data_IF_711094395168
#
_entry.id   IF_711094395168
#
_cell.length_a   1.000
_cell.length_b   1.000
_cell.length_c   1.000
_cell.angle_alpha   90.00
_cell.angle_beta   90.00
_cell.angle_gamma   90.00
#
_symmetry.space_group_name_H-M   'P 1'
#
loop_
_entity.id
_entity.type
_entity.pdbx_description
1 polymer ?
#
# COMPACT_ATOMS: atom_id res chain seq x y z
N UNK A 1 2.76 -28.73 -8.75
CA UNK A 1 3.73 -27.65 -8.86
C UNK A 1 4.47 -27.02 -9.86
N UNK A 2 3.50 -27.36 -11.11
CA UNK A 2 3.85 -26.59 -12.28
C UNK A 2 2.55 -25.95 -12.78
N UNK A 3 1.26 -25.75 -12.14
CA UNK A 3 0.41 -24.62 -12.48
C UNK A 3 0.42 -23.38 -11.71
N UNK A 4 1.63 -23.23 -11.38
CA UNK A 4 1.65 -21.59 -10.45
C UNK A 4 2.60 -20.75 -11.09
N UNK A 5 3.10 -20.66 -12.14
CA UNK A 5 4.01 -20.22 -12.76
C UNK A 5 3.70 -19.16 -13.55
N UNK A 6 2.26 -18.93 -14.14
CA UNK A 6 1.95 -17.93 -14.55
C UNK A 6 1.64 -16.45 -13.63
N UNK A 7 1.43 -16.82 -12.48
CA UNK A 7 1.62 -16.08 -11.36
C UNK A 7 2.52 -15.30 -10.90
N UNK A 8 3.41 -15.99 -10.69
CA UNK A 8 4.83 -15.74 -10.49
C UNK A 8 5.48 -14.62 -11.00
N UNK A 9 4.88 -14.97 -12.54
CA UNK A 9 5.33 -13.62 -13.58
C UNK A 9 5.25 -12.13 -13.09
N UNK A 10 4.00 -12.29 -12.62
CA UNK A 10 3.31 -10.89 -12.34
C UNK A 10 4.13 -10.12 -10.79
N UNK A 11 4.37 -11.48 -10.45
CA UNK A 11 4.77 -11.27 -8.71
C UNK A 11 5.85 -10.91 -8.45
N UNK A 12 7.20 -10.69 -9.65
CA UNK A 12 8.23 -10.64 -9.94
C UNK A 12 8.31 -8.88 -9.95
N UNK A 13 6.79 -8.39 -10.18
CA UNK A 13 6.75 -7.06 -10.29
C UNK A 13 6.61 -5.93 -9.28
N UNK A 14 6.30 -6.67 -8.42
CA UNK A 14 5.53 -6.08 -6.91
C UNK A 14 6.11 -6.39 -5.94
N UNK A 15 6.51 -7.88 -5.81
CA UNK A 15 7.70 -8.36 -4.29
C UNK A 15 8.97 -8.93 -4.57
N UNK A 16 10.03 -8.40 -4.21
CA UNK A 16 11.28 -8.98 -4.00
C UNK A 16 10.77 -10.65 -3.56
N UNK A 17 11.55 -11.35 -4.46
CA UNK A 17 11.51 -12.91 -3.67
C UNK A 17 13.08 -13.08 -3.36
N UNK A 18 13.07 -13.38 -1.81
CA UNK A 18 14.03 -13.57 -1.54
C UNK A 18 15.29 -14.65 -1.91
N UNK A 19 16.26 -14.78 -1.50
CA UNK A 19 17.35 -15.49 -1.94
C UNK A 19 17.26 -16.11 -3.52
N UNK A 20 16.49 -15.85 -4.13
CA UNK A 20 16.20 -15.98 -5.91
C UNK A 20 16.87 -15.09 -6.54
N UNK A 21 17.83 -15.96 -7.67
CA UNK A 21 18.32 -15.09 -8.90
C UNK A 21 17.29 -14.31 -9.76
N UNK A 22 16.24 -14.59 -9.69
CA UNK A 22 15.52 -14.04 -11.04
C UNK A 22 15.17 -12.38 -10.69
N UNK A 23 15.41 -12.06 -9.45
CA UNK A 23 16.04 -10.25 -9.42
C UNK A 23 17.13 -10.34 -10.01
N UNK A 24 17.37 -9.80 -11.69
CA UNK A 24 18.82 -9.94 -11.60
C UNK A 24 19.88 -8.11 -11.19
N UNK A 25 18.91 -8.21 -9.76
CA UNK A 25 20.02 -6.30 -9.26
C UNK A 25 21.25 -7.24 -9.17
N UNK A 26 22.13 -6.28 -9.00
CA UNK A 26 23.75 -6.97 -8.56
C UNK A 26 24.23 -6.73 -7.31
N UNK A 27 23.40 -5.96 -6.39
CA UNK A 27 23.17 -6.15 -5.10
C UNK A 27 22.87 -7.21 -4.59
N UNK A 28 21.58 -7.92 -4.82
CA UNK A 28 21.06 -8.99 -4.25
C UNK A 28 22.20 -10.60 -4.92
N UNK A 29 22.26 -10.73 -6.30
CA UNK A 29 23.67 -11.41 -6.57
C UNK A 29 24.46 -11.50 -5.80
N UNK A 30 25.16 -10.04 -5.12
CA UNK A 30 26.01 -9.73 -4.07
C UNK A 30 25.47 -10.43 -2.96
N UNK A 31 24.72 -10.06 -2.25
CA UNK A 31 24.59 -11.11 -1.14
C UNK A 31 23.94 -12.35 -1.47
N UNK A 32 23.77 -12.56 -2.38
CA UNK A 32 23.67 -14.28 -2.31
C UNK A 32 24.70 -15.19 -2.47
N UNK A 33 26.26 -14.44 -2.99
CA UNK A 33 27.30 -14.99 -3.34
C UNK A 33 28.08 -14.93 -1.97
N UNK A 34 28.47 -13.84 -1.33
CA UNK A 34 27.85 -13.69 -0.01
C UNK A 34 27.91 -14.31 1.07
N UNK A 35 26.53 -14.70 1.23
CA UNK A 35 25.74 -15.69 1.92
C UNK A 35 26.32 -17.20 1.70
N UNK A 36 26.61 -17.26 0.33
CA UNK A 36 26.65 -18.90 -0.12
C UNK A 36 28.41 -19.04 0.28
N UNK A 37 29.24 -18.59 0.15
CA UNK A 37 30.11 -18.45 0.31
C UNK A 37 30.92 -18.92 2.05
N UNK A 38 29.62 -17.55 2.76
CA UNK A 38 29.85 -17.70 4.65
C UNK A 38 29.44 -19.32 4.87
N UNK A 39 28.21 -19.70 4.05
CA UNK A 39 27.81 -21.13 4.34
C UNK A 39 28.87 -22.14 4.39
N UNK A 40 29.10 -21.85 2.86
CA UNK A 40 30.66 -22.96 3.01
C UNK A 40 31.91 -22.65 3.53
N UNK A 41 32.56 -21.88 4.14
CA UNK A 41 33.28 -21.25 4.99
C UNK A 41 32.73 -21.97 6.10
N UNK A 42 31.63 -21.66 7.46
CA UNK A 42 31.43 -22.16 8.19
C UNK A 42 31.11 -23.84 8.20
N UNK A 43 30.24 -24.20 7.44
CA UNK A 43 30.39 -25.90 7.16
C UNK A 43 31.62 -26.15 7.06
N UNK A 44 32.77 -25.98 6.26
CA UNK A 44 34.10 -26.48 6.05
C UNK A 44 34.89 -26.65 7.37
N UNK A 45 34.39 -25.07 8.13
CA UNK A 45 35.16 -25.08 9.29
C UNK A 45 34.52 -25.72 10.32
N UNK A 46 33.50 -26.16 10.74
CA UNK A 46 32.74 -27.06 11.55
C UNK A 46 32.99 -28.65 11.03
N UNK A 47 32.29 -28.89 10.32
CA UNK A 47 32.57 -30.33 9.52
C UNK A 47 33.90 -30.93 9.01
N UNK A 48 34.54 -30.08 8.77
CA UNK A 48 36.16 -30.48 7.87
C UNK A 48 37.36 -30.43 8.74
N UNK A 49 37.08 -29.16 9.17
CA UNK A 49 38.43 -28.76 10.41
C UNK A 49 37.97 -29.32 11.84
N UNK A 50 36.59 -29.49 12.67
CA UNK A 50 36.10 -29.67 13.50
C UNK A 50 36.68 -28.54 14.88
N UNK A 51 36.55 -27.36 14.23
CA UNK A 51 36.94 -26.62 14.68
C UNK A 51 35.71 -26.10 15.45
N UNK A 52 35.78 -25.54 17.13
CA UNK A 52 34.68 -25.22 17.34
C UNK A 52 34.79 -23.40 16.79
N UNK A 53 33.42 -23.20 17.43
CA UNK A 53 32.94 -21.73 17.50
C UNK A 53 33.65 -20.60 18.38
N UNK A 54 34.60 -19.96 17.47
CA UNK A 54 35.20 -18.63 17.99
C UNK A 54 34.49 -17.66 18.18
N UNK A 55 34.57 -16.48 18.65
CA UNK A 55 34.13 -14.94 18.89
C UNK A 55 33.72 -15.10 16.99
N UNK A 56 35.09 -15.26 16.45
CA UNK A 56 35.42 -14.13 14.86
C UNK A 56 33.93 -15.24 14.19
N UNK A 57 34.01 -16.36 14.25
CA UNK A 57 33.23 -17.27 13.65
C UNK A 57 31.46 -17.34 13.94
N UNK A 58 31.80 -17.18 15.31
CA UNK A 58 30.04 -16.29 15.67
C UNK A 58 29.68 -14.85 15.13
N UNK A 59 30.34 -14.51 15.07
CA UNK A 59 30.29 -12.88 14.16
C UNK A 59 29.75 -13.04 13.13
N UNK A 60 30.47 -13.65 12.48
CA UNK A 60 30.22 -14.00 10.64
C UNK A 60 28.91 -15.10 10.82
N UNK A 61 28.48 -15.77 11.42
CA UNK A 61 27.12 -16.76 11.46
C UNK A 61 26.08 -15.71 12.60
N UNK A 62 26.03 -14.93 13.16
CA UNK A 62 25.19 -13.89 13.24
C UNK A 62 24.73 -12.60 12.18
N UNK A 63 26.10 -11.89 11.74
CA UNK A 63 25.84 -11.60 10.62
C UNK A 63 24.86 -11.92 9.20
N UNK A 64 25.53 -13.45 9.04
CA UNK A 64 24.84 -14.18 8.04
C UNK A 64 22.94 -14.35 8.19
N UNK A 65 22.86 -14.85 9.67
CA UNK A 65 21.57 -14.72 10.05
C UNK A 65 20.65 -13.32 9.93
N UNK A 66 21.42 -12.05 10.23
CA UNK A 66 20.76 -10.43 10.43
C UNK A 66 20.66 -10.63 8.70
N UNK A 67 21.33 -11.09 7.59
CA UNK A 67 21.00 -10.96 6.44
C UNK A 67 20.07 -11.37 6.16
N UNK A 68 19.73 -12.75 6.58
CA UNK A 68 18.41 -13.64 6.37
C UNK A 68 17.09 -12.90 6.66
N UNK A 69 17.63 -12.75 7.74
CA UNK A 69 15.96 -11.46 8.17
C UNK A 69 15.74 -10.41 7.81
N UNK A 70 16.38 -9.79 7.06
CA UNK A 70 16.30 -8.51 6.77
C UNK A 70 16.23 -8.84 5.13
N UNK A 71 16.80 -9.96 4.50
CA UNK A 71 15.91 -10.29 2.96
C UNK A 71 14.49 -11.15 3.14
N UNK A 72 13.96 -11.70 4.30
CA UNK A 72 13.04 -11.77 4.51
C UNK A 72 11.91 -10.85 4.73
N UNK A 73 12.27 -9.77 5.74
CA UNK A 73 11.62 -8.59 5.40
C UNK A 73 11.87 -7.57 4.22
N UNK A 74 12.96 -7.74 3.18
CA UNK A 74 12.61 -6.74 2.50
C UNK A 74 11.61 -7.44 0.69
N UNK A 75 11.03 -8.45 1.62
CA UNK A 75 9.92 -8.82 0.05
C UNK A 75 8.65 -8.16 0.18
N UNK A 76 8.57 -7.45 1.53
CA UNK A 76 7.76 -5.82 1.94
C UNK A 76 8.30 -4.60 1.54
N UNK A 77 9.78 -4.14 1.74
CA UNK A 77 10.35 -2.76 1.42
C UNK A 77 11.18 -3.57 1.08
N UNK A 78 12.09 -2.27 -0.46
CA UNK A 78 13.11 -2.57 -0.53
C UNK A 78 14.28 -1.74 0.17
N UNK A 79 14.74 -2.52 0.79
CA UNK A 79 16.18 -2.53 2.15
C UNK A 79 16.86 -3.07 1.00
N UNK A 80 17.16 -3.42 -0.08
CA UNK A 80 18.49 -4.15 -0.58
C UNK A 80 20.18 -3.30 -0.38
N UNK A 81 19.58 -1.06 -0.15
CA UNK A 81 21.41 -0.88 0.12
C UNK A 81 21.43 -0.92 1.56
N UNK A 82 20.30 -1.68 2.70
CA UNK A 82 21.07 -1.74 4.04
C UNK A 82 21.65 -3.48 4.53
N UNK A 83 21.00 -4.35 3.12
CA UNK A 83 20.97 -5.65 3.13
C UNK A 83 22.43 -5.70 2.79
N UNK A 84 23.11 -5.13 1.40
CA UNK A 84 24.24 -5.15 0.84
C UNK A 84 25.51 -4.52 1.55
N UNK A 85 24.92 -3.50 2.43
CA UNK A 85 25.63 -2.93 3.38
C UNK A 85 26.22 -4.23 4.35
N UNK A 86 25.15 -4.79 5.06
CA UNK A 86 25.68 -5.96 6.13
C UNK A 86 26.49 -7.19 5.20
N UNK A 87 26.03 -7.56 3.92
CA UNK A 87 26.72 -7.88 2.97
C UNK A 87 28.06 -7.82 3.03
N UNK A 88 28.33 -6.71 2.83
CA UNK A 88 29.63 -6.12 2.31
C UNK A 88 30.80 -6.11 3.70
N UNK A 89 30.32 -5.76 5.16
CA UNK A 89 30.71 -5.98 5.98
C UNK A 89 31.11 -7.48 6.86
N UNK A 90 30.20 -8.45 6.47
CA UNK A 90 30.55 -9.58 6.26
C UNK A 90 31.53 -10.53 4.73
N UNK A 91 31.38 -9.95 3.79
CA UNK A 91 32.82 -9.82 2.89
C UNK A 91 34.12 -9.47 3.28
N UNK A 92 34.01 -8.52 4.12
CA UNK A 92 35.33 -7.93 5.18
C UNK A 92 35.63 -8.66 5.68
N UNK A 93 34.69 -9.09 6.34
CA UNK A 93 35.37 -10.09 7.50
C UNK A 93 35.72 -11.39 6.85
N UNK A 94 35.56 -12.50 5.87
CA UNK A 94 35.63 -13.56 5.60
C UNK A 94 36.76 -13.03 4.86
N UNK A 95 37.12 -12.20 3.71
CA UNK A 95 38.45 -11.56 3.39
C UNK A 95 39.50 -11.45 4.30
N UNK A 96 39.16 -10.81 5.53
CA UNK A 96 40.36 -10.82 6.23
C UNK A 96 40.73 -12.37 7.09
N UNK A 97 39.78 -13.01 7.21
CA UNK A 97 40.80 -14.31 7.27
C UNK A 97 40.85 -14.97 6.33
N UNK A 98 40.73 -15.22 5.13
CA UNK A 98 41.46 -15.62 3.95
C UNK A 98 42.80 -15.42 3.64
N UNK A 99 42.72 -14.09 4.11
CA UNK A 99 43.81 -13.35 4.38
C UNK A 99 44.75 -13.70 5.39
N UNK A 100 44.64 -13.89 6.58
CA UNK A 100 45.22 -14.66 7.96
C UNK A 100 46.24 -16.04 6.83
N UNK A 101 44.90 -16.66 6.69
CA UNK A 101 45.28 -17.90 6.30
C UNK A 101 46.64 -18.23 4.85
N UNK A 102 46.58 -17.13 3.76
CA UNK A 102 46.92 -16.83 2.72
C UNK A 102 48.24 -16.17 3.20
N UNK A 103 48.65 -15.45 4.43
CA UNK A 103 49.63 -14.85 5.00
C UNK A 103 51.18 -15.79 5.42
N UNK A 104 49.95 -17.05 5.88
CA UNK A 104 50.64 -17.84 6.37
C UNK A 104 51.74 -19.11 5.28
N UNK A 105 50.97 -19.20 4.06
CA UNK A 105 51.22 -19.96 2.77
C UNK A 105 52.43 -19.13 1.94
N UNK A 106 52.09 -18.45 1.28
CA UNK A 106 53.12 -17.86 0.24
C UNK A 106 53.17 -15.97 0.13
N UNK A 107 54.55 -15.64 -0.01
CA UNK A 107 54.85 -13.56 -0.26
C UNK A 107 54.34 -13.64 -1.43
N UNK A 108 54.70 -14.38 -2.61
CA UNK A 108 53.96 -13.93 -3.82
C UNK A 108 52.31 -13.80 -4.55
N UNK A 109 51.63 -15.09 -3.70
CA UNK A 109 50.42 -15.00 -3.62
C UNK A 109 49.56 -13.64 -2.58
N UNK A 110 50.22 -13.09 -1.54
CA UNK A 110 49.71 -12.30 -1.17
C UNK A 110 50.02 -10.88 -2.00
N UNK A 111 50.72 -10.26 -2.49
CA UNK A 111 50.42 -9.29 -3.23
C UNK A 111 49.50 -9.29 -4.59
N UNK A 112 49.46 -10.09 -5.14
CA UNK A 112 48.35 -10.26 -6.43
C UNK A 112 46.86 -10.06 -5.16
N UNK A 113 46.81 -10.88 -4.21
CA UNK A 113 45.34 -11.05 -3.45
C UNK A 113 45.28 -9.42 -3.00
N UNK A 114 46.54 -8.83 -2.62
CA UNK A 114 46.07 -7.61 -2.27
C UNK A 114 45.47 -6.76 -3.14
N UNK A 115 46.13 -6.53 -4.48
CA UNK A 115 45.76 -5.97 -5.69
C UNK A 115 44.20 -6.64 -5.70
N UNK A 116 43.87 -7.74 -6.18
CA UNK A 116 42.48 -7.94 -6.38
C UNK A 116 41.78 -7.66 -5.17
N UNK A 117 41.83 -7.66 -3.82
CA UNK A 117 40.88 -6.73 -2.89
C UNK A 117 40.69 -5.51 -3.48
N UNK A 118 42.20 -4.88 -3.49
CA UNK A 118 41.99 -3.33 -3.71
C UNK A 118 41.48 -2.66 -4.49
N UNK A 119 41.03 -3.82 -6.48
CA UNK A 119 40.90 -3.45 -7.45
C UNK A 119 39.24 -4.07 -6.80
N UNK A 120 38.96 -4.89 -6.31
CA UNK A 120 37.64 -5.18 -6.27
C UNK A 120 36.76 -4.20 -5.60
N UNK A 121 37.45 -3.74 -4.38
CA UNK A 121 37.13 -2.72 -3.14
C UNK A 121 36.44 -1.49 -4.00
N UNK A 122 37.91 -0.78 -4.92
CA UNK A 122 37.29 0.10 -5.53
C UNK A 122 36.08 0.49 -7.18
N UNK A 123 36.24 -1.22 -7.48
CA UNK A 123 35.13 -1.26 -8.44
C UNK A 123 34.19 -1.36 -7.57
N UNK A 124 33.55 -2.22 -6.28
CA UNK A 124 32.97 -2.05 -5.88
C UNK A 124 32.30 -0.51 -4.77
N UNK A 125 32.87 -0.09 -4.48
CA UNK A 125 33.10 1.62 -3.83
C UNK A 125 32.70 2.87 -4.93
N UNK A 126 33.19 2.34 -6.92
CA UNK A 126 33.47 3.48 -7.21
C UNK A 126 32.09 3.58 -8.26
N UNK A 127 31.77 2.03 -8.65
CA UNK A 127 31.16 1.49 -9.65
C UNK A 127 29.58 1.95 -8.83
N UNK A 128 29.75 1.22 -7.46
CA UNK A 128 28.00 0.57 -7.26
C UNK A 128 27.17 1.86 -6.70
N UNK A 129 27.58 3.00 -6.21
CA UNK A 129 27.34 3.99 -5.88
C UNK A 129 26.36 5.21 -7.15
N UNK A 130 26.86 4.88 -8.53
CA UNK A 130 26.23 5.51 -9.49
C UNK A 130 25.64 5.26 -10.93
N UNK A 131 25.31 3.12 -10.50
CA UNK A 131 24.73 3.31 -11.74
C UNK A 131 23.15 3.14 -11.83
N UNK A 132 22.48 4.23 -12.79
CA UNK A 132 21.09 4.08 -12.32
C UNK A 132 20.58 2.88 -12.66
N UNK A 133 19.94 3.03 -12.35
CA UNK A 133 18.51 1.46 -11.98
C UNK A 133 17.94 1.35 -13.58
N UNK A 134 18.65 0.79 -14.56
CA UNK A 134 17.70 0.37 -16.32
C UNK A 134 17.56 -0.41 -16.10
N UNK A 135 16.39 -0.66 -16.00
CA UNK A 135 15.10 -1.34 -16.13
C UNK A 135 15.10 -1.91 -17.05
N UNK A 136 15.09 -3.37 -17.19
CA UNK A 136 14.80 -4.37 -18.56
C UNK A 136 13.58 -4.13 -18.63
N UNK A 137 13.20 -3.42 -20.16
CA UNK A 137 12.19 -3.17 -21.04
C UNK A 137 11.76 -4.99 -20.78
N UNK A 138 10.22 -5.17 -20.26
CA UNK A 138 9.89 -6.10 -20.93
C UNK A 138 8.47 -5.57 -21.26
N UNK A 139 8.35 -6.39 -22.61
CA UNK A 139 7.67 -6.41 -23.64
C UNK A 139 6.31 -7.00 -23.70
N UNK A 140 5.55 -7.42 -22.22
CA UNK A 140 4.58 -8.21 -22.18
C UNK A 140 2.85 -7.47 -21.99
N UNK A 141 3.38 -6.30 -22.29
CA UNK A 141 1.94 -5.04 -22.13
C UNK A 141 1.86 -4.18 -23.18
N UNK A 142 2.36 -4.48 -24.66
CA UNK A 142 1.72 -3.04 -25.30
C UNK A 142 1.14 -2.37 -25.49
N UNK A 143 0.23 -2.86 -24.86
CA UNK A 143 -1.29 -1.95 -24.81
C UNK A 143 -1.15 -1.25 -23.71
N UNK A 144 -1.37 -1.81 -22.21
CA UNK A 144 -0.92 -1.25 -21.41
C UNK A 144 0.01 0.25 -21.23
N UNK A 145 1.34 -0.41 -21.72
CA UNK A 145 2.61 0.54 -21.95
C UNK A 145 1.98 1.78 -22.99
N UNK A 146 1.28 1.49 -24.15
CA UNK A 146 0.59 2.75 -24.48
C UNK A 146 -0.70 3.25 -23.94
N UNK A 147 -1.36 2.91 -22.90
CA UNK A 147 -2.16 3.49 -22.37
C UNK A 147 -1.39 4.62 -21.58
N UNK A 148 -0.63 4.35 -20.66
CA UNK A 148 0.73 5.30 -20.03
C UNK A 148 1.13 6.32 -20.51
N UNK A 149 1.46 6.01 -22.16
CA UNK A 149 1.76 7.08 -22.68
C UNK A 149 1.22 7.90 -23.07
N UNK A 150 -0.37 7.40 -23.55
CA UNK A 150 -1.04 8.06 -23.80
C UNK A 150 -1.54 8.85 -22.82
N UNK A 151 -1.41 8.78 -21.17
CA UNK A 151 -2.13 8.99 -20.44
C UNK A 151 -0.62 10.25 -20.29
N UNK A 152 0.70 9.68 -19.63
CA UNK A 152 1.54 11.20 -19.93
C UNK A 152 1.38 12.27 -21.14
N UNK A 153 1.48 11.69 -22.09
CA UNK A 153 0.79 12.79 -23.03
C UNK A 153 -0.06 13.58 -23.12
N UNK A 154 -1.56 13.03 -22.42
CA UNK A 154 -2.40 14.07 -22.20
C UNK A 154 -2.18 14.72 -21.21
N UNK A 155 -1.48 14.65 -20.18
CA UNK A 155 -1.04 14.92 -18.75
C UNK A 155 -0.44 16.62 -19.27
N UNK A 156 0.82 16.15 -20.28
CA UNK A 156 1.87 17.34 -20.83
C UNK A 156 1.10 18.00 -21.26
N UNK A 157 -0.18 17.88 -22.20
CA UNK A 157 -1.02 18.85 -23.27
C UNK A 157 -1.92 19.65 -22.00
N UNK A 158 -2.13 19.29 -20.45
CA UNK A 158 -3.58 19.67 -19.63
C UNK A 158 -3.22 21.05 -19.32
N UNK A 159 -3.82 22.25 -19.45
CA UNK A 159 -3.57 23.11 -18.76
C UNK A 159 -2.84 23.09 -16.98
N UNK A 160 -1.91 24.06 -16.46
CA UNK A 160 -1.35 23.71 -15.38
C UNK A 160 -0.87 22.82 -14.85
N UNK A 161 -0.08 22.11 -16.11
CA UNK A 161 0.31 20.45 -15.07
C UNK A 161 1.72 20.70 -15.21
N UNK A 162 2.43 21.03 -13.50
CA UNK A 162 3.40 21.42 -13.34
C UNK A 162 4.20 19.84 -13.26
N UNK A 163 4.26 18.92 -14.06
CA UNK A 163 4.86 17.70 -14.24
C UNK A 163 4.85 16.78 -12.58
N UNK A 164 3.63 16.88 -12.24
CA UNK A 164 3.44 16.01 -11.32
C UNK A 164 2.14 15.84 -10.77
N UNK A 165 1.94 14.24 -11.22
CA UNK A 165 0.76 13.49 -10.41
C UNK A 165 0.53 12.95 -8.92
N UNK A 166 -0.50 12.77 -8.92
CA UNK A 166 -0.68 11.86 -7.87
C UNK A 166 -1.74 10.54 -8.26
N UNK A 167 -0.92 9.26 -8.12
CA UNK A 167 -1.93 8.17 -8.44
C UNK A 167 -2.14 7.33 -7.72
N UNK A 168 -3.48 6.76 -7.61
CA UNK A 168 -4.07 5.83 -7.10
C UNK A 168 -4.82 4.63 -7.85
N UNK A 169 -5.28 3.51 -7.11
CA UNK A 169 -3.82 3.08 -6.17
C UNK A 169 -2.44 3.32 -6.52
N UNK A 170 -1.68 3.47 -5.65
CA UNK A 170 -0.39 3.69 -5.86
C UNK A 170 0.59 2.81 -7.09
N UNK A 171 0.99 3.69 -8.30
CA UNK A 171 1.34 3.50 -9.71
C UNK A 171 2.80 3.91 -9.54
N UNK A 172 3.97 2.95 -9.38
CA UNK A 172 5.36 3.36 -9.73
C UNK A 172 5.87 3.83 -10.86
N UNK A 173 4.86 3.52 -11.93
CA UNK A 173 5.15 3.37 -13.34
C UNK A 173 4.67 5.27 -13.71
N UNK A 174 3.80 6.02 -12.96
CA UNK A 174 3.39 6.98 -13.86
C UNK A 174 4.43 7.85 -13.22
N UNK A 175 5.12 8.12 -12.11
CA UNK A 175 5.70 8.52 -11.11
C UNK A 175 7.01 8.41 -12.11
N UNK A 176 7.77 7.59 -12.27
CA UNK A 176 8.96 6.73 -13.15
C UNK A 176 8.79 8.04 -14.57
N UNK A 177 7.88 7.78 -15.08
CA UNK A 177 7.63 8.44 -16.70
C UNK A 177 7.57 9.83 -16.37
N UNK A 178 7.09 10.57 -15.67
CA UNK A 178 7.37 11.68 -15.10
C UNK A 178 8.14 12.28 -14.22
N UNK A 179 9.14 11.25 -14.00
CA UNK A 179 10.31 11.70 -13.29
C UNK A 179 9.95 12.17 -12.11
N UNK A 180 9.01 12.01 -11.70
CA UNK A 180 8.42 12.63 -10.05
C UNK A 180 9.02 11.62 -8.80
N UNK A 181 9.13 11.89 -7.49
CA UNK A 181 9.19 11.03 -6.65
C UNK A 181 8.18 10.37 -6.03
N UNK A 182 7.53 9.71 -5.25
CA UNK A 182 6.54 9.39 -5.23
C UNK A 182 6.05 9.55 -3.64
N UNK A 183 4.96 9.59 -3.44
CA UNK A 183 5.08 10.19 -1.79
C UNK A 183 5.45 8.91 -0.64
N UNK A 184 6.02 9.29 0.87
CA UNK A 184 6.24 8.30 1.45
C UNK A 184 5.57 6.71 2.04
N UNK A 185 4.28 7.35 1.87
CA UNK A 185 3.48 6.22 2.17
C UNK A 185 3.06 5.86 0.81
N UNK A 186 4.19 5.26 -0.13
CA UNK A 186 3.06 4.69 -1.03
C UNK A 186 2.34 3.75 -1.29
N UNK A 187 2.04 2.75 -0.44
CA UNK A 187 1.15 1.47 -0.53
C UNK A 187 0.00 2.09 0.24
N UNK A 188 -1.42 1.24 -0.06
CA UNK A 188 -2.47 1.14 0.73
C UNK A 188 -2.06 0.50 2.29
N UNK A 189 -1.23 -0.18 2.33
CA UNK A 189 -0.81 -0.96 3.67
C UNK A 189 -0.15 0.40 4.18
N UNK A 190 0.69 0.67 3.78
CA UNK A 190 1.56 1.89 4.54
C UNK A 190 0.60 3.14 4.78
N UNK A 191 -0.73 3.60 3.91
CA UNK A 191 -1.37 4.45 4.02
C UNK A 191 -2.43 4.56 5.33
N UNK A 192 -2.56 3.13 5.91
CA UNK A 192 -3.82 2.85 6.23
C UNK A 192 -4.19 3.64 7.91
N UNK A 193 -2.95 4.07 8.28
CA UNK A 193 -3.29 4.80 9.43
C UNK A 193 -3.53 6.74 9.46
N UNK A 194 -4.25 7.01 9.63
CA UNK A 194 -5.09 8.17 9.67
C UNK A 194 -3.53 9.28 9.48
N UNK A 195 -2.52 9.02 10.23
CA UNK A 195 -1.43 10.42 10.11
C UNK A 195 -0.49 9.95 8.82
N UNK A 196 -0.96 8.90 8.06
CA UNK A 196 0.10 8.41 6.46
C UNK A 196 -1.19 8.73 5.79
N UNK A 197 -2.38 8.49 6.25
CA UNK A 197 -3.23 9.76 4.71
C UNK A 197 -2.92 11.24 4.88
N UNK A 198 -3.09 11.61 6.08
CA UNK A 198 -3.23 13.07 6.52
C UNK A 198 -1.68 13.41 5.41
N UNK A 199 -0.13 12.50 6.25
CA UNK A 199 0.81 12.91 4.89
C UNK A 199 0.78 12.88 3.74
N UNK A 200 0.08 11.76 2.65
CA UNK A 200 -0.16 12.17 1.47
C UNK A 200 -1.45 13.25 0.93
N UNK A 201 -2.09 13.51 1.98
CA UNK A 201 -2.83 14.73 1.30
C UNK A 201 -1.74 15.97 1.65
N UNK A 202 -1.14 16.40 2.96
CA UNK A 202 0.18 17.44 2.73
C UNK A 202 0.94 17.36 1.90
N UNK A 203 1.51 16.16 1.34
CA UNK A 203 2.04 15.40 -0.15
C UNK A 203 1.60 16.33 -1.28
N UNK A 204 0.10 15.94 -1.70
CA UNK A 204 -0.50 16.45 -2.66
C UNK A 204 -0.65 17.81 -2.53
N UNK A 205 -1.14 18.44 -1.55
CA UNK A 205 -0.84 20.53 -1.45
C UNK A 205 0.30 20.62 -1.30
N UNK A 206 1.38 20.24 -1.07
CA UNK A 206 2.75 20.82 -0.99
C UNK A 206 3.67 20.74 -2.10
N UNK A 207 3.27 19.89 -2.54
CA UNK A 207 3.44 19.54 -4.29
C UNK A 207 3.05 20.60 -5.68
N UNK A 208 1.53 20.76 -4.76
CA UNK A 208 0.34 21.47 -5.50
C UNK A 208 0.37 20.55 -6.96
N UNK A 209 0.52 19.57 -6.64
CA UNK A 209 -0.56 18.59 -7.48
C UNK A 209 -1.80 18.85 -8.22
N UNK A 210 -2.13 19.42 -9.48
CA UNK A 210 -3.36 19.79 -10.25
C UNK A 210 -4.28 18.41 -10.64
N UNK A 211 -3.53 17.00 -10.66
CA UNK A 211 -3.89 16.23 -11.36
C UNK A 211 -3.29 15.12 -10.75
N UNK A 212 -4.91 13.70 -10.64
CA UNK A 212 -4.80 13.01 -10.41
C UNK A 212 -5.12 12.14 -11.35
N UNK A 213 -4.66 10.45 -11.23
CA UNK A 213 -4.68 9.59 -11.90
C UNK A 213 -5.54 8.53 -11.24
N UNK A 214 -6.49 7.71 -11.22
CA UNK A 214 -7.17 6.72 -10.69
C UNK A 214 -7.03 5.94 -11.89
N UNK A 215 -6.78 4.75 -10.92
CA UNK A 215 -6.58 3.37 -12.28
C UNK A 215 -7.88 2.24 -11.57
N UNK A 216 -8.91 2.66 -12.77
CA UNK A 216 -10.08 2.16 -11.99
C UNK A 216 -10.36 0.33 -12.14
N UNK A 217 -9.23 -0.38 -12.71
CA UNK A 217 -9.44 -1.67 -13.37
C UNK A 217 -8.45 -2.47 -12.07
N UNK A 218 -7.57 -2.23 -11.47
CA UNK A 218 -7.49 -2.38 -10.09
C UNK A 218 -8.46 -2.60 -8.93
N UNK A 219 -8.57 -4.37 -9.04
CA UNK A 219 -9.37 -4.29 -7.55
C UNK A 219 -8.88 -4.06 -6.17
N UNK A 220 -8.56 -2.67 -6.03
CA UNK A 220 -7.67 -2.85 -4.67
C UNK A 220 -8.16 -3.28 -3.02
N UNK A 221 -8.12 -4.69 -3.67
CA UNK A 221 -8.93 -5.71 -2.15
C UNK A 221 -7.45 -5.49 -1.26
N UNK A 222 -6.92 -5.20 -0.64
CA UNK A 222 -5.89 -5.64 0.34
C UNK A 222 -6.26 -6.77 1.75
N UNK A 223 -6.32 -7.45 1.82
CA UNK A 223 -6.78 -8.54 2.81
C UNK A 223 -7.84 -8.86 3.28
N UNK A 224 -8.40 -8.84 1.85
CA UNK A 224 -9.90 -8.74 1.67
C UNK A 224 -10.59 -7.33 1.91
N UNK A 225 -10.26 -6.52 2.46
CA UNK A 225 -10.68 -5.25 2.65
C UNK A 225 -10.44 -4.00 1.17
N UNK A 226 -11.46 -3.49 1.26
CA UNK A 226 -11.25 -2.51 0.28
C UNK A 226 -10.42 -1.10 0.47
N UNK A 227 -9.83 -0.87 -0.65
CA UNK A 227 -8.94 0.44 0.16
C UNK A 227 -9.50 1.71 0.43
N UNK A 228 -11.07 2.10 -0.65
CA UNK A 228 -11.91 3.09 0.59
C UNK A 228 -12.41 2.69 1.51
N UNK A 229 -12.37 1.77 2.30
CA UNK A 229 -12.28 1.84 3.85
C UNK A 229 -10.98 1.73 4.33
N UNK A 230 -9.98 0.85 4.20
CA UNK A 230 -8.74 1.24 4.77
C UNK A 230 -8.26 2.88 4.64
N UNK A 231 -8.20 3.72 3.75
CA UNK A 231 -7.51 4.49 3.13
C UNK A 231 -8.97 5.93 3.06
N UNK A 232 -9.96 5.70 3.37
CA UNK A 232 -10.96 6.60 3.80
C UNK A 232 -10.47 7.80 3.32
N UNK A 233 -10.24 8.48 4.41
CA UNK A 233 -9.70 9.94 4.56
C UNK A 233 -8.79 10.75 3.25
N UNK A 234 -7.88 9.38 2.38
CA UNK A 234 -7.33 10.00 1.30
C UNK A 234 -8.13 9.82 0.07
N UNK A 235 -8.65 8.93 0.49
CA UNK A 235 -9.66 8.90 -0.96
C UNK A 235 -11.22 9.37 -1.12
N UNK A 236 -11.62 10.14 0.27
CA UNK A 236 -12.41 10.62 0.41
C UNK A 236 -11.90 12.32 -0.10
N UNK A 237 -10.62 12.69 0.24
CA UNK A 237 -10.10 14.01 -0.16
C UNK A 237 -9.68 13.63 -1.71
N UNK A 238 -9.28 13.33 -2.28
CA UNK A 238 -9.44 12.74 -4.11
C UNK A 238 -10.36 12.85 -4.60
N UNK A 239 -11.60 12.48 -3.78
CA UNK A 239 -12.78 12.36 -4.76
C UNK A 239 -14.04 13.91 -4.62
N UNK A 240 -13.31 14.66 -3.44
CA UNK A 240 -13.82 15.66 -3.27
C UNK A 240 -13.57 16.77 -3.56
N UNK A 241 -11.83 16.96 -3.63
CA UNK A 241 -10.99 18.11 -4.16
C UNK A 241 -10.46 17.38 -5.94
N UNK A 242 -11.09 17.02 -6.46
CA UNK A 242 -10.51 17.00 -8.12
C UNK A 242 -12.07 16.49 -8.93
N UNK A 243 -11.94 17.02 -10.32
CA UNK A 243 -13.46 15.90 -10.81
C UNK A 243 -12.58 15.78 -11.93
N UNK A 244 -13.39 14.73 -12.05
CA UNK A 244 -13.39 13.42 -13.64
C UNK A 244 -13.24 14.45 -13.96
N UNK A 245 -12.12 14.66 -15.31
CA UNK A 245 -11.92 15.54 -16.52
C UNK A 245 -12.00 14.25 -18.29
N UNK A 246 -11.29 13.27 -17.61
CA UNK A 246 -11.75 12.20 -19.10
C UNK A 246 -11.29 10.61 -18.56
N UNK A 247 -11.31 10.07 -19.18
CA UNK A 247 -10.76 8.68 -19.49
C UNK A 247 -10.20 7.88 -20.36
N UNK A 248 -9.11 7.28 -20.06
CA UNK A 248 -8.03 6.72 -21.04
C UNK A 248 -7.76 5.40 -20.75
N UNK A 249 -8.72 4.16 -21.29
CA UNK A 249 -8.59 2.89 -21.18
C UNK A 249 -9.13 2.75 -19.43
N UNK A 250 -8.49 2.14 -18.82
CA UNK A 250 -8.49 2.10 -17.49
C UNK A 250 -7.79 2.79 -16.45
N UNK A 251 -7.67 4.22 -17.03
CA UNK A 251 -7.42 5.62 -15.85
C UNK A 251 -8.41 6.57 -16.07
N UNK A 252 -8.43 6.90 -15.08
CA UNK A 252 -9.10 8.56 -14.95
C UNK A 252 -8.49 9.42 -14.28
N UNK A 253 -8.59 10.60 -14.91
CA UNK A 253 -7.88 11.63 -15.25
C UNK A 253 -8.68 12.49 -14.16
N UNK A 254 -8.76 13.18 -12.88
CA UNK A 254 -9.61 14.18 -12.45
C UNK A 254 -7.98 15.15 -12.15
N UNK A 255 -8.85 16.30 -12.32
CA UNK A 255 -8.16 17.39 -12.18
C UNK A 255 -8.63 18.33 -10.71
N UNK A 256 -7.85 19.24 -10.01
CA UNK A 256 -8.22 19.99 -8.98
C UNK A 256 -9.19 20.97 -9.41
N UNK A 257 -10.16 20.33 -8.42
CA UNK A 257 -11.26 21.29 -8.25
C UNK A 257 -12.11 21.35 -6.63
N UNK A 258 -12.06 22.25 -6.04
CA UNK A 258 -12.51 22.51 -4.50
C UNK A 258 -14.00 21.82 -4.72
N UNK A 259 -14.51 21.02 -3.67
CA UNK A 259 -16.14 20.99 -3.59
C UNK A 259 -16.65 20.05 -5.04
N UNK A 260 -15.99 19.18 -5.20
CA UNK A 260 -16.27 18.03 -6.60
C UNK A 260 -17.65 17.45 -5.69
N UNK A 261 -17.86 17.09 -6.61
CA UNK A 261 -18.91 15.95 -6.43
C UNK A 261 -18.38 14.74 -6.99
N UNK A 262 -18.39 13.45 -5.70
CA UNK A 262 -17.93 12.35 -6.24
C UNK A 262 -18.90 11.46 -7.32
N UNK A 263 -20.35 12.08 -7.20
CA UNK A 263 -20.98 11.64 -8.33
C UNK A 263 -20.62 11.61 -9.72
N UNK A 264 -20.06 12.75 -9.82
CA UNK A 264 -19.34 13.59 -11.46
C UNK A 264 -18.46 12.38 -11.36
N UNK A 265 -17.66 11.92 -10.87
CA UNK A 265 -16.51 11.10 -11.36
C UNK A 265 -17.31 9.88 -11.63
N UNK A 266 -18.06 9.56 -10.97
CA UNK A 266 -18.67 8.41 -11.76
C UNK A 266 -19.42 8.46 -12.68
N UNK A 267 -20.00 9.33 -13.16
CA UNK A 267 -20.14 9.35 -15.11
C UNK A 267 -19.22 9.80 -15.66
N UNK A 268 -18.32 9.78 -15.88
CA UNK A 268 -17.20 9.52 -16.26
C UNK A 268 -16.40 8.29 -16.18
N UNK A 269 -16.33 7.68 -15.23
CA UNK A 269 -16.39 6.11 -14.82
C UNK A 269 -16.71 5.20 -15.36
N UNK A 270 -17.85 5.51 -15.98
CA UNK A 270 -18.82 4.47 -17.01
C UNK A 270 -18.28 3.03 -16.41
N UNK A 271 -19.21 2.40 -15.83
CA UNK A 271 -19.69 0.75 -15.59
C UNK A 271 -18.44 0.48 -14.46
N UNK A 272 -17.20 0.90 -14.42
CA UNK A 272 -16.43 0.54 -13.64
C UNK A 272 -16.76 0.47 -12.13
N UNK A 273 -16.24 -0.36 -11.13
CA UNK A 273 -15.76 -1.03 -10.16
C UNK A 273 -16.12 0.28 -9.11
N UNK A 274 -15.13 1.50 -9.31
CA UNK A 274 -15.32 2.43 -8.69
C UNK A 274 -16.84 3.25 -8.72
N UNK A 275 -17.71 3.06 -9.65
CA UNK A 275 -18.96 3.40 -9.79
C UNK A 275 -20.09 2.60 -8.53
N UNK A 276 -19.97 1.15 -8.80
CA UNK A 276 -20.34 0.09 -7.81
C UNK A 276 -19.69 1.24 -6.26
N UNK A 277 -18.59 1.24 -6.09
CA UNK A 277 -18.32 1.50 -4.61
C UNK A 277 -18.67 2.58 -3.77
N UNK A 278 -18.91 4.35 -5.17
CA UNK A 278 -19.48 5.14 -4.67
C UNK A 278 -21.41 4.60 -4.95
N UNK A 279 -21.79 4.23 -4.88
CA UNK A 279 -23.79 3.84 -5.12
C UNK A 279 -23.89 2.57 -4.29
N UNK A 280 -23.01 1.61 -4.07
CA UNK A 280 -23.06 0.42 -3.21
C UNK A 280 -21.77 0.06 -2.03
N UNK A 281 -21.91 0.26 -1.33
CA UNK A 281 -21.00 0.13 -0.06
C UNK A 281 -21.17 -1.37 0.85
N UNK A 282 -19.77 -2.42 -0.17
CA UNK A 282 -20.26 -3.68 0.26
C UNK A 282 -18.69 -3.70 1.37
N UNK A 283 -19.26 -3.66 2.34
CA UNK A 283 -18.55 -3.82 3.60
C UNK A 283 -17.88 -5.13 4.03
N UNK A 284 -18.08 -5.87 3.07
CA UNK A 284 -17.51 -7.71 3.24
C UNK A 284 -17.18 -7.88 4.52
N UNK A 285 -16.23 -7.74 5.47
CA UNK A 285 -15.58 -7.91 6.99
C UNK A 285 -15.44 -6.66 7.73
N UNK A 286 -16.18 -5.60 7.93
CA UNK A 286 -16.08 -4.61 8.79
C UNK A 286 -15.29 -5.13 9.87
N UNK A 287 -13.93 -4.20 9.96
CA UNK A 287 -13.04 -3.91 10.81
C UNK A 287 -13.87 -3.81 12.18
N UNK A 288 -13.33 -4.89 13.05
CA UNK A 288 -14.25 -5.34 14.49
C UNK A 288 -14.06 -3.98 14.53
N UNK A 289 -14.55 -2.77 15.32
CA UNK A 289 -14.82 -1.78 15.92
C UNK A 289 -13.29 -0.76 16.54
N UNK A 290 -13.08 0.28 15.55
CA UNK A 290 -12.27 0.63 15.64
C UNK A 290 -12.09 1.61 17.07
N UNK A 291 -12.00 0.78 18.47
CA UNK A 291 -11.67 1.40 19.69
C UNK A 291 -11.84 2.69 20.03
N UNK A 292 -12.79 3.16 19.78
CA UNK A 292 -13.68 4.58 20.33
C UNK A 292 -14.48 3.97 21.77
N UNK A 293 -14.64 4.88 22.63
CA UNK A 293 -15.57 5.12 23.75
C UNK A 293 -16.55 5.77 23.36
N UNK A 294 -18.18 5.65 23.67
CA UNK A 294 -19.35 6.04 23.02
C UNK A 294 -19.91 7.01 24.00
N UNK A 295 -20.61 8.37 24.18
CA UNK A 295 -21.16 8.86 24.29
C UNK A 295 -22.94 8.04 24.16
N UNK A 296 -23.26 8.03 25.39
CA UNK A 296 -24.58 7.57 26.07
C UNK A 296 -26.07 7.63 25.60
N UNK A 297 -26.46 8.56 24.48
CA UNK A 297 -27.41 8.60 23.62
C UNK A 297 -27.97 6.84 23.20
N UNK A 298 -29.09 6.37 23.40
CA UNK A 298 -29.55 4.59 23.05
C UNK A 298 -31.02 5.25 22.90
N UNK A 299 -30.52 4.62 21.29
CA UNK A 299 -32.42 4.62 20.77
C UNK A 299 -32.54 3.33 21.11
N UNK A 300 -33.97 3.14 21.63
CA UNK A 300 -34.50 1.50 21.53
C UNK A 300 -35.33 0.83 20.66
N UNK A 301 -35.40 1.46 19.93
CA UNK A 301 -35.71 0.64 18.52
C UNK A 301 -36.24 1.43 17.20
N UNK A 302 -35.23 1.00 16.01
CA UNK A 302 -35.34 1.96 14.74
C UNK A 302 -36.56 3.04 14.47
N UNK A 303 -37.61 2.20 14.82
CA UNK A 303 -39.08 3.43 14.45
C UNK A 303 -39.27 4.73 15.26
N UNK A 304 -38.24 4.77 16.44
CA UNK A 304 -38.04 6.04 17.57
C UNK A 304 -37.08 6.34 16.59
N UNK A 305 -35.77 5.90 16.54
CA UNK A 305 -35.14 6.88 15.57
C UNK A 305 -35.70 7.61 14.10
N UNK A 306 -36.03 6.88 13.57
CA UNK A 306 -36.43 7.17 12.35
C UNK A 306 -37.86 8.52 12.83
N UNK A 307 -38.46 8.34 13.67
CA UNK A 307 -39.17 9.76 14.27
C UNK A 307 -38.71 10.63 14.67
N UNK A 308 -37.45 10.48 14.89
CA UNK A 308 -36.19 11.38 15.39
C UNK A 308 -35.86 12.15 14.03
N UNK A 309 -34.91 11.19 13.34
CA UNK A 309 -34.36 11.58 11.95
C UNK A 309 -35.41 12.44 11.26
N UNK A 310 -36.83 12.40 11.09
CA UNK A 310 -37.91 12.72 10.49
C UNK A 310 -38.25 14.10 10.91
N UNK A 311 -38.05 14.81 11.87
CA UNK A 311 -38.24 15.57 12.79
C UNK A 311 -37.09 16.46 12.50
N UNK A 312 -35.56 16.21 12.81
CA UNK A 312 -34.15 16.79 13.47
C UNK A 312 -32.97 15.70 12.54
N UNK A 313 -33.06 16.06 10.74
CA UNK A 313 -32.29 16.35 10.33
C UNK A 313 -30.49 15.55 10.91
N UNK A 314 -30.09 14.72 10.61
CA UNK A 314 -28.25 14.66 11.14
C UNK A 314 -27.48 14.37 9.90
N UNK A 315 -26.85 15.21 9.77
CA UNK A 315 -25.83 14.78 8.81
C UNK A 315 -25.16 13.77 9.01
N UNK A 316 -24.35 13.37 7.94
CA UNK A 316 -23.38 12.09 7.75
C UNK A 316 -22.23 11.78 8.82
N UNK A 317 -21.69 12.93 8.47
CA UNK A 317 -20.10 13.58 9.12
C UNK A 317 -20.53 13.55 10.59
N UNK A 318 -21.61 13.75 11.66
CA UNK A 318 -21.68 13.55 12.63
C UNK A 318 -22.29 12.11 13.14
N UNK A 319 -22.94 11.38 12.33
CA UNK A 319 -23.94 9.79 12.96
C UNK A 319 -22.77 9.14 12.43
N UNK A 320 -23.03 7.87 13.74
CA UNK A 320 -22.41 6.87 14.03
C UNK A 320 -23.50 6.08 14.33
N UNK A 321 -23.77 4.59 13.46
CA UNK A 321 -24.46 2.97 13.79
C UNK A 321 -23.78 2.70 14.11
N UNK A 322 -24.40 1.89 15.67
CA UNK A 322 -23.95 0.79 16.11
C UNK A 322 -25.20 -0.08 15.80
N UNK A 323 -25.05 -0.86 15.18
CA UNK A 323 -25.82 -2.22 14.68
C UNK A 323 -25.93 -3.28 15.63
N UNK A 324 -27.03 -3.31 16.46
CA UNK A 324 -26.97 -4.74 17.38
C UNK A 324 -27.52 -5.82 16.50
N UNK A 325 -27.25 -7.21 16.31
CA UNK A 325 -28.90 -8.40 15.98
C UNK A 325 -27.96 -9.45 16.30
N UNK A 326 -29.04 -10.35 16.86
CA UNK A 326 -29.07 -11.40 16.97
C UNK A 326 -28.46 -12.46 15.65
N UNK A 327 -28.41 -11.97 14.44
CA UNK A 327 -27.57 -12.96 13.30
C UNK A 327 -26.19 -12.53 13.34
N UNK A 328 -25.97 -13.71 13.60
CA UNK A 328 -24.17 -13.85 13.39
C UNK A 328 -23.40 -14.25 11.85
N UNK A 329 -24.49 -14.75 10.87
CA UNK A 329 -23.99 -15.33 9.78
C UNK A 329 -25.08 -15.02 8.47
N UNK A 330 -24.55 -14.30 7.57
CA UNK A 330 -25.13 -13.77 6.16
C UNK A 330 -24.72 -12.55 6.25
N UNK A 331 -24.98 -12.11 5.14
CA UNK A 331 -24.72 -10.50 4.87
C UNK A 331 -26.48 -9.49 5.53
N UNK A 332 -26.51 -8.74 5.72
CA UNK A 332 -27.09 -7.96 6.13
C UNK A 332 -26.87 -6.54 5.39
N UNK A 333 -28.08 -5.86 4.56
CA UNK A 333 -28.92 -4.84 3.51
C UNK A 333 -29.25 -3.40 4.68
N UNK A 334 -28.43 -2.33 4.36
CA UNK A 334 -28.77 -0.90 5.06
C UNK A 334 -29.05 -0.16 3.87
N UNK A 335 -30.54 0.25 4.05
CA UNK A 335 -30.63 1.29 2.88
C UNK A 335 -30.74 3.17 3.54
N UNK A 336 -30.07 4.06 3.58
CA UNK A 336 -30.01 4.76 3.83
C UNK A 336 -30.91 6.24 2.87
N UNK A 337 -31.56 6.70 3.33
CA UNK A 337 -32.47 8.03 2.44
C UNK A 337 -32.08 9.11 3.07
N UNK A 338 -30.82 9.88 2.26
CA UNK A 338 -30.68 11.38 3.01
C UNK A 338 -31.61 12.44 1.84
N UNK A 339 -31.14 13.70 1.79
CA UNK A 339 -32.14 14.41 1.10
C UNK A 339 -32.26 14.56 0.04
N UNK A 340 -32.99 15.43 -0.37
CA UNK A 340 -33.55 14.56 -1.68
C UNK A 340 -33.87 12.89 -2.29
N UNK A 341 -34.61 12.40 -1.42
CA UNK A 341 -34.94 11.43 -1.57
C UNK A 341 -33.28 10.20 -2.18
N UNK A 342 -32.13 10.91 -2.11
CA UNK A 342 -31.49 9.79 -2.53
C UNK A 342 -31.28 8.91 -1.48
N UNK A 343 -31.35 7.22 -2.35
CA UNK A 343 -31.55 5.79 -1.39
C UNK A 343 -29.91 5.63 -1.67
N UNK A 344 -29.25 5.42 -0.49
CA UNK A 344 -27.63 4.45 -0.47
C UNK A 344 -28.26 3.01 0.16
N UNK A 345 -27.57 2.36 -0.69
CA UNK A 345 -27.30 0.81 -0.30
C UNK A 345 -26.30 0.91 0.42
N UNK A 346 -26.11 -0.20 1.60
CA UNK A 346 -24.69 -0.82 2.48
C UNK A 346 -24.79 -2.02 2.86
N UNK A 347 -24.38 -2.88 2.33
CA UNK A 347 -24.21 -4.39 2.49
C UNK A 347 -22.87 -4.54 3.64
N UNK A 348 -23.13 -5.41 4.47
CA UNK A 348 -21.77 -5.92 5.11
C UNK A 348 -22.41 -7.19 5.98
N UNK A 349 -21.33 -7.55 6.56
CA UNK A 349 -21.42 -9.47 7.00
C UNK A 349 -22.23 -8.86 8.57
N UNK A 350 -23.15 -9.92 8.85
CA UNK A 350 -23.81 -9.97 10.15
C UNK A 350 -23.06 -10.24 11.31
N UNK A 351 -23.21 -9.37 12.08
CA UNK A 351 -22.11 -8.98 13.61
C UNK A 351 -23.03 -9.31 14.66
N UNK A 352 -22.46 -9.68 15.81
CA UNK A 352 -23.39 -9.13 17.04
C UNK A 352 -23.38 -7.95 17.87
N UNK A 353 -22.39 -7.37 17.29
CA UNK A 353 -21.98 -5.98 17.30
C UNK A 353 -21.59 -5.36 16.54
N UNK A 354 -21.92 -4.35 15.45
CA UNK A 354 -21.23 -3.48 14.36
C UNK A 354 -21.19 -2.23 15.05
N UNK A 355 -19.95 -1.34 14.19
CA UNK A 355 -20.01 -0.21 14.32
C UNK A 355 -19.71 0.56 13.16
N UNK A 356 -20.84 1.24 11.99
CA UNK A 356 -21.18 1.77 11.07
C UNK A 356 -20.69 3.64 11.16
N UNK A 357 -19.40 4.16 10.92
CA UNK A 357 -19.00 5.29 10.37
C UNK A 357 -19.52 5.87 9.43
N UNK A 358 -20.64 6.84 9.00
CA UNK A 358 -21.36 7.02 7.50
C UNK A 358 -20.54 8.15 6.77
N UNK A 359 -19.63 9.12 7.67
CA UNK A 359 -18.62 9.51 6.80
C UNK A 359 -17.40 9.01 6.12
N UNK A 360 -17.05 7.99 6.61
CA UNK A 360 -16.22 7.20 5.25
C UNK A 360 -16.61 6.31 4.49
N UNK A 361 -17.69 6.15 4.24
CA UNK A 361 -18.44 5.00 2.92
C UNK A 361 -18.30 6.64 2.21
N UNK A 362 -17.75 6.10 0.45
CA UNK A 362 -18.09 6.85 -0.54
C UNK A 362 -19.23 7.56 -0.84
N UNK A 363 -20.07 7.19 -0.98
CA UNK A 363 -21.65 7.31 -0.60
C UNK A 363 -21.73 8.44 0.27
N UNK A 364 -20.98 9.03 1.39
CA UNK A 364 -21.03 10.10 2.01
C UNK A 364 -19.87 10.49 2.36
N UNK A 365 -19.15 10.90 1.09
CA UNK A 365 -17.90 11.61 1.65
C UNK A 365 -18.02 13.15 1.63
N UNK A 366 -19.28 13.58 0.73
CA UNK A 366 -20.21 14.86 1.04
C UNK A 366 -20.98 14.92 2.11
N UNK A 367 -21.00 15.50 2.88
CA UNK A 367 -22.05 15.53 4.47
C UNK A 367 -23.35 15.59 3.44
N UNK A 368 -24.56 14.87 3.89
CA UNK A 368 -25.60 14.98 3.72
C UNK A 368 -26.48 14.63 5.24
N UNK A 369 -27.97 15.78 5.09
CA UNK A 369 -29.07 14.86 6.07
C UNK A 369 -29.17 13.49 5.88
N UNK A 370 -29.47 12.86 6.87
CA UNK A 370 -29.76 11.58 6.46
C UNK A 370 -30.98 11.86 7.21
N UNK A 371 -32.76 11.27 6.43
CA UNK A 371 -33.91 11.73 6.84
C UNK A 371 -34.49 10.06 7.31
N UNK A 372 -34.11 9.37 6.58
CA UNK A 372 -34.51 8.10 7.46
C UNK A 372 -33.42 6.98 7.23
N UNK A 373 -33.64 5.43 7.88
CA UNK A 373 -32.66 4.50 7.66
C UNK A 373 -33.54 3.07 8.08
N UNK A 374 -33.66 2.08 7.27
CA UNK A 374 -33.87 0.68 7.29
C UNK A 374 -33.17 -0.50 7.01
N UNK A 375 -33.02 -1.20 7.69
CA UNK A 375 -32.55 -3.00 7.35
C UNK A 375 -33.19 -3.93 7.44
N UNK A 376 -32.87 -4.87 6.51
CA UNK A 376 -33.58 -5.81 5.92
C UNK A 376 -33.28 -6.61 7.50
N UNK A 377 -33.09 -6.94 8.57
CA UNK A 377 -33.28 -7.44 10.17
C UNK A 377 -34.37 -6.82 10.70
N UNK A 378 -35.40 -7.63 11.49
CA UNK A 378 -36.38 -7.02 11.78
C UNK A 378 -35.95 -6.96 13.35
N UNK A 379 -35.10 -7.91 13.75
CA UNK A 379 -34.54 -8.12 14.95
C UNK A 379 -33.39 -7.56 15.48
N UNK A 380 -32.98 -6.31 14.51
CA UNK A 380 -31.70 -5.24 14.83
C UNK A 380 -32.65 -4.30 15.59
N UNK A 381 -31.40 -3.92 16.64
CA UNK A 381 -31.12 -2.57 17.25
C UNK A 381 -30.26 -1.92 17.40
N UNK A 382 -31.08 -0.64 16.00
CA UNK A 382 -30.17 0.44 15.89
C UNK A 382 -29.95 1.16 17.36
N UNK A 383 -28.64 1.59 18.07
CA UNK A 383 -28.15 2.17 18.80
C UNK A 383 -27.06 3.25 18.34
N UNK A 384 -27.95 4.43 17.50
CA UNK A 384 -27.27 5.36 16.81
C UNK A 384 -26.52 6.53 18.05
N UNK A 385 -25.46 7.07 17.59
CA UNK A 385 -24.58 8.17 18.59
C UNK A 385 -24.45 8.86 17.59
N UNK A 386 -24.55 10.04 18.45
CA UNK A 386 -24.18 11.38 17.58
C UNK A 386 -22.88 12.35 18.66
N UNK A 387 -22.16 12.70 17.88
CA UNK A 387 -20.84 13.16 18.17
C UNK A 387 -21.12 14.76 18.59
N UNK A 388 -22.39 15.20 19.45
CA UNK A 388 -22.01 16.51 19.18
C UNK A 388 -20.72 17.22 19.84
N UNK A 389 -19.97 16.52 20.37
CA UNK A 389 -18.77 17.24 21.14
C UNK A 389 -17.72 17.22 20.63
N UNK A 390 -16.78 18.46 20.01
CA UNK A 390 -15.60 18.54 19.61
C UNK A 390 -14.28 18.26 21.04
N UNK A 391 -14.93 17.39 21.81
CA UNK A 391 -14.00 17.92 23.38
C UNK A 391 -13.09 16.52 23.64
N UNK A 392 -13.40 15.21 22.59
CA UNK A 392 -12.87 13.57 22.36
C UNK A 392 -11.59 13.72 21.27
N UNK A 393 -11.04 14.60 21.18
CA UNK A 393 -9.57 14.83 20.69
C UNK A 393 -8.40 14.25 21.44
#
# INVERSE_FOLDING_TARGET
FLFQTNYLRNFVYAAKTPFLPFSLSPSNLFTFIVLFLTLLFLSFRMLIQRKPMNLQATTIASLAFLIILLEQKSIIRSIDWQVALVGFVLFELLCGILWQYLLKTMKAIRSVFTISFLTCFSLIVVVYPFRPIHLSSMDSNLDLTQQYETVVQRLHILPEFNGKVFSYPADPLLYKKLNQFPPYFFTGYESTPEIAQEKIISYIQQQQIHYVVLHVSIDSLQDGVPDYIRNSREYAYLLTHFEAIQRIGDFLILQQKENSDPDEVCQLAQESALCHELSTADLESLPLSEGRKFPSESFTSLEVFNSYLSKRPLQTKDLFLAIRTQRTVGQLHLQITSEKWKVHAISFAACSSCLIHLDRLPAFYVPTAVTHISIDDPDVVITSFYSNDKKYW
#
